data_IF_434297589355
#
_entry.id   IF_434297589355
#
_cell.length_a   1.000
_cell.length_b   1.000
_cell.length_c   1.000
_cell.angle_alpha   90.00
_cell.angle_beta   90.00
_cell.angle_gamma   90.00
#
_symmetry.space_group_name_H-M   'P 1'
#
loop_
_entity.id
_entity.type
_entity.pdbx_description
1 polymer ?
#
# COMPACT_ATOMS: atom_id res chain seq x y z
N UNK A 1 6.31 26.81 -21.08
CA UNK A 1 5.24 26.29 -22.04
C UNK A 1 5.05 24.76 -21.56
N UNK A 2 4.31 24.23 -20.87
CA UNK A 2 3.73 22.89 -20.72
C UNK A 2 4.07 22.04 -21.73
N UNK A 3 4.52 20.82 -21.66
CA UNK A 3 4.87 20.25 -22.50
C UNK A 3 3.11 18.77 -23.26
N UNK A 4 3.13 18.70 -24.30
CA UNK A 4 2.17 18.23 -24.92
C UNK A 4 1.03 16.92 -24.02
N UNK A 5 2.47 16.39 -23.08
CA UNK A 5 2.13 14.96 -22.41
C UNK A 5 1.67 16.33 -20.54
N UNK A 6 2.28 17.30 -20.82
CA UNK A 6 1.61 17.57 -18.75
C UNK A 6 -0.02 18.08 -19.59
N UNK A 7 -0.30 18.46 -20.41
CA UNK A 7 -1.86 19.00 -20.74
C UNK A 7 -2.73 17.84 -20.96
N UNK A 8 -2.22 16.89 -21.89
CA UNK A 8 -2.80 15.24 -22.19
C UNK A 8 -3.39 14.75 -20.59
N UNK A 9 -2.53 14.92 -19.40
CA UNK A 9 -2.43 14.64 -18.91
C UNK A 9 -3.41 15.06 -17.28
N UNK A 10 -3.57 15.91 -17.32
CA UNK A 10 -4.29 16.99 -16.76
C UNK A 10 -5.33 16.92 -17.50
N UNK A 11 -5.88 17.14 -18.96
CA UNK A 11 -6.94 16.78 -19.46
C UNK A 11 -7.53 15.94 -18.79
N UNK A 12 -6.64 14.10 -18.92
CA UNK A 12 -6.91 13.23 -18.44
C UNK A 12 -7.66 13.05 -17.26
N UNK A 13 -6.58 13.62 -16.78
CA UNK A 13 -7.52 14.11 -14.63
C UNK A 13 -8.74 14.40 -14.73
N UNK A 14 -8.80 15.64 -15.45
CA UNK A 14 -10.28 16.30 -15.90
C UNK A 14 -11.38 15.45 -16.30
N UNK A 15 -11.09 14.35 -17.51
CA UNK A 15 -11.92 13.71 -17.64
C UNK A 15 -12.77 12.86 -16.53
N UNK A 16 -11.29 12.37 -15.71
CA UNK A 16 -11.74 11.24 -14.43
C UNK A 16 -12.43 11.46 -13.52
N UNK A 17 -12.08 12.73 -13.43
CA UNK A 17 -13.45 14.03 -12.18
C UNK A 17 -14.25 14.37 -12.90
N UNK A 18 -14.78 14.36 -13.90
CA UNK A 18 -16.39 14.59 -14.57
C UNK A 18 -16.06 16.18 -14.66
N UNK A 19 -14.70 16.70 -14.72
CA UNK A 19 -14.71 18.13 -14.71
C UNK A 19 -14.59 18.83 -16.19
N UNK A 20 -13.75 17.65 -17.24
CA UNK A 20 -14.12 18.22 -18.88
C UNK A 20 -15.24 17.97 -18.85
N UNK A 21 -15.66 18.92 -20.01
CA UNK A 21 -17.27 18.70 -20.82
C UNK A 21 -17.09 18.89 -22.43
N UNK A 22 -18.36 18.66 -23.11
CA UNK A 22 -17.87 18.46 -24.91
C UNK A 22 -17.79 17.16 -24.92
N UNK A 23 -18.14 16.91 -26.14
CA UNK A 23 -18.56 15.49 -27.21
C UNK A 23 -17.16 14.68 -26.71
N UNK A 24 -16.00 15.32 -26.88
CA UNK A 24 -14.32 14.54 -26.41
C UNK A 24 -14.55 13.88 -25.09
N UNK A 25 -14.82 14.50 -24.17
CA UNK A 25 -14.97 14.18 -23.07
C UNK A 25 -15.75 12.66 -23.03
N UNK A 26 -17.06 13.18 -23.29
CA UNK A 26 -17.62 12.00 -23.20
C UNK A 26 -17.79 11.18 -24.14
N UNK A 27 -16.86 10.77 -25.24
CA UNK A 27 -16.45 9.78 -25.75
C UNK A 27 -15.50 9.06 -25.07
N UNK A 28 -14.43 9.66 -24.37
CA UNK A 28 -13.28 9.19 -23.48
C UNK A 28 -13.82 8.91 -22.39
N UNK A 29 -14.64 9.35 -22.05
CA UNK A 29 -15.79 8.75 -20.38
C UNK A 29 -16.39 6.97 -20.73
N UNK A 30 -16.51 7.41 -21.84
CA UNK A 30 -17.15 6.33 -22.66
C UNK A 30 -16.34 5.21 -22.77
N UNK A 31 -15.38 5.00 -23.13
CA UNK A 31 -14.05 4.49 -22.90
C UNK A 31 -13.70 3.85 -22.03
N UNK A 32 -13.36 4.54 -21.12
CA UNK A 32 -12.37 4.52 -19.88
C UNK A 32 -13.67 3.85 -19.07
N UNK A 33 -14.75 4.14 -19.64
CA UNK A 33 -15.73 2.95 -18.64
C UNK A 33 -15.42 1.62 -19.34
N UNK A 34 -15.88 1.30 -20.31
CA UNK A 34 -15.27 0.16 -21.12
C UNK A 34 -14.08 -0.63 -20.21
N UNK A 35 -12.69 0.10 -20.66
CA UNK A 35 -11.80 -0.20 -19.65
C UNK A 35 -11.37 -1.09 -18.64
N UNK A 36 -12.93 -0.13 -17.81
CA UNK A 36 -12.70 -0.09 -16.00
C UNK A 36 -13.81 -1.83 -15.70
N UNK A 37 -14.52 -1.51 -16.47
CA UNK A 37 -15.08 -2.78 -16.36
C UNK A 37 -14.19 -4.08 -16.88
N UNK A 38 -13.69 -4.06 -17.89
CA UNK A 38 -12.35 -4.96 -17.70
C UNK A 38 -11.38 -5.30 -16.96
N UNK A 39 -10.93 -3.97 -16.42
CA UNK A 39 -10.03 -4.14 -15.24
C UNK A 39 -10.63 -5.16 -14.11
N UNK A 40 -11.96 -4.22 -13.57
CA UNK A 40 -12.94 -4.97 -12.53
C UNK A 40 -12.91 -6.50 -12.95
N UNK A 41 -13.25 -6.59 -14.31
CA UNK A 41 -13.26 -8.41 -14.06
C UNK A 41 -12.11 -8.85 -13.52
N UNK A 42 -10.95 -8.40 -14.38
CA UNK A 42 -9.35 -9.04 -14.09
C UNK A 42 -8.96 -8.50 -12.24
N UNK A 43 -10.05 -8.02 -11.66
CA UNK A 43 -9.43 -7.57 -10.72
C UNK A 43 -10.36 -8.97 -9.92
N UNK A 44 -11.31 -9.10 -9.99
CA UNK A 44 -12.72 -9.72 -9.61
C UNK A 44 -12.11 -11.62 -9.26
N UNK A 45 -11.58 -12.11 -11.25
CA UNK A 45 -10.73 -12.95 -11.37
C UNK A 45 -9.69 -13.57 -10.05
N UNK A 46 -9.20 -12.66 -10.37
CA UNK A 46 -7.62 -12.33 -9.66
C UNK A 46 -7.93 -12.77 -7.73
N UNK A 47 -9.14 -12.12 -6.87
CA UNK A 47 -9.37 -12.57 -6.40
C UNK A 47 -9.90 -13.47 -5.18
N UNK A 48 -11.06 -13.94 -7.14
CA UNK A 48 -11.53 -15.55 -6.68
C UNK A 48 -9.91 -16.30 -6.71
N UNK A 49 -9.41 -16.02 -7.54
CA UNK A 49 -8.19 -17.37 -7.57
C UNK A 49 -8.10 -17.87 -6.24
N UNK A 50 -7.54 -16.47 -5.55
CA UNK A 50 -6.40 -16.27 -4.42
C UNK A 50 -7.60 -17.13 -3.58
N UNK A 51 -8.81 -16.58 -3.34
CA UNK A 51 -9.92 -16.70 -2.15
C UNK A 51 -10.31 -18.39 -2.29
N UNK A 52 -10.08 -18.55 -3.63
CA UNK A 52 -10.59 -20.36 -3.76
C UNK A 52 -9.19 -21.04 -3.59
N UNK A 53 -8.68 -20.58 -2.96
CA UNK A 53 -6.79 -21.45 -2.99
C UNK A 53 -6.54 -21.97 -4.02
N UNK A 54 -7.08 -21.77 -5.31
CA UNK A 54 -6.39 -22.07 -6.49
C UNK A 54 -5.14 -21.40 -7.00
N UNK A 55 -5.08 -20.26 -6.57
CA UNK A 55 -3.48 -19.61 -6.39
C UNK A 55 -2.95 -19.32 -5.00
N UNK A 56 -1.78 -19.71 -5.07
CA UNK A 56 -1.08 -20.01 -3.34
C UNK A 56 -0.70 -19.18 -3.51
N UNK A 57 -0.95 -18.82 -1.80
CA UNK A 57 -0.28 -17.94 -0.59
C UNK A 57 0.55 -18.27 -0.67
N UNK A 58 1.79 -17.69 -0.33
CA UNK A 58 3.89 -18.02 0.41
C UNK A 58 2.73 -17.68 2.04
N UNK A 59 2.99 -18.22 3.09
CA UNK A 59 3.07 -18.38 4.36
C UNK A 59 4.50 -18.43 5.12
N UNK A 60 4.41 -16.86 5.89
CA UNK A 60 5.84 -17.21 6.27
C UNK A 60 6.35 -17.29 8.00
N UNK A 61 5.20 -17.97 8.10
CA UNK A 61 5.27 -18.38 9.94
C UNK A 61 5.24 -17.47 10.66
N UNK A 62 5.56 -16.17 10.63
CA UNK A 62 5.62 -14.57 11.27
C UNK A 62 4.46 -13.98 11.32
N UNK A 63 3.98 -13.14 12.27
CA UNK A 63 3.34 -12.17 12.10
C UNK A 63 3.13 -10.95 10.60
N UNK A 64 1.85 -11.17 9.75
CA UNK A 64 2.37 -10.37 8.17
C UNK A 64 1.25 -9.47 8.66
N UNK A 65 1.39 -7.98 9.15
CA UNK A 65 0.51 -7.06 8.78
C UNK A 65 0.32 -6.36 7.37
N UNK A 66 -1.03 -6.24 6.59
CA UNK A 66 -0.96 -5.54 5.64
C UNK A 66 -1.78 -4.37 6.18
N UNK A 67 -0.69 -3.37 5.77
CA UNK A 67 -1.74 -1.86 5.88
C UNK A 67 -1.69 -1.15 4.46
N UNK A 68 -3.21 -0.88 3.83
CA UNK A 68 -3.48 -0.37 2.36
C UNK A 68 -4.52 0.32 2.53
N UNK A 69 -5.03 0.55 0.96
CA UNK A 69 -6.28 1.26 0.75
C UNK A 69 -6.84 0.73 -0.31
N UNK A 70 -8.30 0.51 -1.32
CA UNK A 70 -8.89 0.17 -2.35
C UNK A 70 -8.98 1.29 -3.33
N UNK A 71 -8.45 2.50 -3.08
CA UNK A 71 -8.09 4.02 -4.07
C UNK A 71 -6.75 3.87 -4.47
N UNK A 72 -6.63 4.78 -5.57
CA UNK A 72 -5.50 5.71 -5.78
C UNK A 72 -5.41 6.89 -4.80
N UNK A 73 -3.95 7.11 -4.64
CA UNK A 73 -3.92 8.26 -3.80
C UNK A 73 -3.59 8.53 -2.08
N UNK A 74 -2.85 9.62 -1.96
CA UNK A 74 -2.74 9.33 -0.46
C UNK A 74 -3.44 9.36 0.63
N UNK A 75 -4.15 8.31 1.21
CA UNK A 75 -4.63 8.17 2.36
C UNK A 75 -4.40 8.03 3.60
N UNK A 76 -2.88 8.46 3.71
CA UNK A 76 -1.99 8.29 5.07
C UNK A 76 -1.90 6.92 5.63
N UNK A 77 -1.25 6.40 4.49
CA UNK A 77 -0.90 5.14 4.73
C UNK A 77 0.69 4.68 5.49
N UNK A 78 1.33 6.40 4.72
CA UNK A 78 3.08 5.82 5.16
C UNK A 78 3.13 6.20 6.70
N UNK A 79 2.12 7.26 7.58
CA UNK A 79 2.06 7.61 8.43
C UNK A 79 1.26 6.37 9.61
N UNK A 80 0.70 5.78 9.12
CA UNK A 80 -0.05 4.65 10.03
C UNK A 80 0.98 3.58 10.09
N UNK A 81 1.61 3.46 9.00
CA UNK A 81 2.95 2.23 9.00
C UNK A 81 3.97 2.35 10.13
N UNK A 82 4.21 3.91 9.40
CA UNK A 82 5.19 4.60 10.69
C UNK A 82 4.72 4.22 12.18
N UNK A 83 3.49 4.84 12.53
CA UNK A 83 2.99 4.72 14.03
C UNK A 83 3.01 2.92 14.66
N UNK A 84 2.33 2.48 13.71
CA UNK A 84 2.36 0.85 13.87
C UNK A 84 3.76 0.44 14.23
N UNK A 85 4.49 0.62 13.43
CA UNK A 85 6.06 0.52 13.53
C UNK A 85 6.97 0.51 14.53
N UNK A 86 6.53 2.01 14.92
CA UNK A 86 7.13 2.43 16.46
C UNK A 86 6.65 1.86 17.35
N UNK A 87 5.18 1.69 17.58
CA UNK A 87 4.41 1.05 18.49
C UNK A 87 5.16 -0.40 18.68
N UNK A 88 5.02 -1.06 17.71
CA UNK A 88 5.28 -2.91 17.71
C UNK A 88 6.90 -2.89 18.35
N UNK A 89 7.69 -1.72 17.72
CA UNK A 89 9.19 -1.94 18.33
C UNK A 89 9.04 -1.73 19.49
N UNK A 90 8.17 -0.87 20.17
CA UNK A 90 8.38 -0.05 21.84
C UNK A 90 7.38 -1.26 22.38
N UNK A 91 7.41 -2.51 21.82
CA UNK A 91 6.44 -3.46 22.70
C UNK A 91 7.95 -4.69 22.16
N UNK A 92 8.60 -4.32 22.00
CA UNK A 92 9.68 -5.50 21.90
C UNK A 92 9.76 -6.38 20.61
N UNK A 93 9.06 -5.91 19.80
CA UNK A 93 8.63 -6.71 18.18
C UNK A 93 10.22 -6.42 17.43
N UNK A 94 10.63 -7.31 16.56
CA UNK A 94 11.36 -7.15 15.87
C UNK A 94 10.65 -6.70 14.44
N UNK A 95 10.60 -5.70 13.56
CA UNK A 95 9.84 -5.30 12.99
C UNK A 95 10.48 -5.10 11.68
N UNK A 96 10.26 -5.48 10.55
CA UNK A 96 10.34 -4.96 8.98
C UNK A 96 9.02 -4.37 8.29
N UNK A 97 9.42 -3.34 7.62
CA UNK A 97 8.55 -3.05 6.31
C UNK A 97 9.20 -3.30 5.35
N UNK A 98 8.19 -4.03 4.37
CA UNK A 98 8.18 -4.23 3.45
C UNK A 98 7.74 -3.51 2.25
N UNK A 99 8.53 -2.69 1.10
CA UNK A 99 7.57 -2.02 0.20
C UNK A 99 7.98 -2.31 -0.63
N UNK A 100 7.42 -1.47 -2.17
CA UNK A 100 7.62 -1.72 -3.70
C UNK A 100 8.69 -0.94 -3.70
N UNK A 101 8.91 0.31 -3.73
CA UNK A 101 10.01 1.12 -3.97
C UNK A 101 9.24 1.93 -5.26
N UNK A 102 8.14 2.58 -4.96
CA UNK A 102 7.73 3.25 -6.50
C UNK A 102 8.91 4.23 -6.95
N UNK A 103 8.90 4.38 -7.84
CA UNK A 103 9.73 5.69 -8.44
C UNK A 103 11.21 5.17 -8.08
N UNK A 104 11.98 4.19 -7.37
CA UNK A 104 12.90 3.97 -6.93
C UNK A 104 13.68 3.40 -8.28
N UNK A 105 15.15 3.98 -8.37
CA UNK A 105 16.00 3.91 -9.59
C UNK A 105 16.68 2.72 -9.32
N UNK A 106 17.45 1.55 -10.14
CA UNK A 106 17.91 0.05 -9.55
C UNK A 106 19.46 0.51 -9.54
N UNK A 107 19.55 -0.16 -8.56
CA UNK A 107 21.39 -0.03 -8.20
C UNK A 107 22.64 -0.12 -8.97
N UNK A 108 23.42 1.35 -9.16
CA UNK A 108 24.65 1.24 -9.74
C UNK A 108 25.22 0.34 -9.74
N UNK A 109 25.39 -0.33 -8.69
CA UNK A 109 26.22 -1.21 -7.84
C UNK A 109 25.46 -2.13 -7.00
N UNK A 110 26.01 -3.31 -6.86
CA UNK A 110 25.54 -4.65 -6.12
C UNK A 110 25.67 -3.75 -4.22
N UNK A 111 24.25 -3.92 -3.84
CA UNK A 111 24.60 -3.29 -2.22
C UNK A 111 25.29 -4.33 -1.62
N UNK A 112 26.22 -3.78 -0.58
CA UNK A 112 27.47 -4.26 0.34
C UNK A 112 26.67 -4.62 1.55
N UNK A 113 25.86 -5.32 1.53
CA UNK A 113 25.51 -5.98 2.63
C UNK A 113 25.87 -8.05 3.21
N UNK A 114 26.43 -7.66 4.09
CA UNK A 114 26.44 -9.10 5.09
C UNK A 114 26.06 -9.19 6.35
N UNK A 115 25.82 -10.70 6.45
CA UNK A 115 25.15 -11.05 7.72
C UNK A 115 26.27 -11.27 8.87
N UNK A 116 25.70 -11.34 9.84
CA UNK A 116 26.98 -11.42 11.49
C UNK A 116 27.66 -12.11 10.84
N UNK A 117 28.01 -13.23 10.10
CA UNK A 117 29.43 -14.30 9.53
C UNK A 117 29.67 -13.72 8.76
N UNK A 118 29.43 -12.47 8.14
CA UNK A 118 30.35 -11.59 6.94
C UNK A 118 29.85 -12.60 5.41
N UNK A 119 29.05 -12.95 5.46
CA UNK A 119 28.25 -13.79 4.22
C UNK A 119 27.06 -13.06 3.57
N UNK A 120 27.33 -12.47 2.41
CA UNK A 120 26.31 -11.94 1.35
C UNK A 120 25.67 -12.89 0.66
N UNK A 121 24.01 -12.77 0.85
CA UNK A 121 22.55 -13.72 0.42
C UNK A 121 22.91 -13.31 -1.32
N UNK A 122 22.85 -14.79 -2.09
CA UNK A 122 22.45 -14.12 -3.21
C UNK A 122 21.44 -13.48 -3.95
N UNK A 123 20.36 -13.63 -2.94
CA UNK A 123 18.88 -13.14 -3.47
C UNK A 123 18.73 -11.80 -2.66
N UNK A 124 19.74 -10.63 -1.96
CA UNK A 124 19.67 -9.75 -1.32
C UNK A 124 18.34 -8.74 -2.06
N UNK A 125 17.14 -7.98 -1.18
CA UNK A 125 16.25 -6.90 -1.46
C UNK A 125 17.16 -5.74 -1.33
N UNK A 126 16.88 -4.58 -1.82
CA UNK A 126 17.12 -3.24 -1.72
C UNK A 126 17.03 -3.11 -0.17
N UNK A 127 18.18 -2.91 0.21
CA UNK A 127 17.81 -2.42 1.93
C UNK A 127 18.18 -1.13 1.99
N UNK A 128 17.49 -0.50 2.35
CA UNK A 128 17.46 1.04 3.25
C UNK A 128 17.89 1.28 3.96
N UNK A 129 17.22 0.08 5.24
CA UNK A 129 17.25 -0.21 6.63
C UNK A 129 17.37 -1.29 7.09
N UNK A 130 18.96 -1.85 7.76
CA UNK A 130 18.28 -3.44 8.73
C UNK A 130 17.87 -2.96 10.23
N UNK A 131 18.15 -1.97 10.59
CA UNK A 131 17.09 -1.24 11.84
C UNK A 131 18.29 -0.62 12.65
N UNK A 132 19.65 -1.21 12.20
CA UNK A 132 20.74 -0.29 12.98
C UNK A 132 21.58 0.88 11.58
N UNK A 133 21.66 0.44 10.51
CA UNK A 133 22.54 1.18 9.23
C UNK A 133 21.49 1.39 8.16
N UNK A 134 21.40 2.64 8.09
CA UNK A 134 21.22 3.26 6.76
C UNK A 134 21.73 2.74 5.64
N UNK A 135 21.46 2.09 4.95
CA UNK A 135 22.06 2.09 3.47
C UNK A 135 21.72 2.89 1.80
N UNK A 136 20.82 2.87 2.10
CA UNK A 136 20.30 3.59 0.65
C UNK A 136 19.65 4.92 0.91
N UNK A 137 20.06 6.13 -0.15
CA UNK A 137 19.24 7.45 -0.10
C UNK A 137 18.53 7.32 -1.09
N UNK A 138 17.59 8.58 -0.95
CA UNK A 138 16.01 8.57 -1.44
C UNK A 138 16.26 7.84 -3.44
N UNK A 139 17.20 7.82 -3.79
CA UNK A 139 17.39 8.11 -5.41
C UNK A 139 17.01 6.38 -5.58
N UNK A 140 17.87 5.52 -4.76
CA UNK A 140 17.42 3.99 -5.12
C UNK A 140 16.43 3.05 -3.80
N UNK A 141 16.19 3.49 -3.06
CA UNK A 141 15.13 3.31 -2.19
C UNK A 141 13.57 3.53 -2.46
N UNK A 142 13.65 5.06 -3.08
CA UNK A 142 12.36 5.82 -3.07
C UNK A 142 11.97 7.03 -2.02
N UNK A 143 11.31 8.17 -2.04
CA UNK A 143 11.14 8.93 -0.92
C UNK A 143 10.50 8.51 0.23
N UNK A 144 9.21 7.68 0.17
CA UNK A 144 8.53 6.83 1.33
C UNK A 144 9.66 5.82 2.59
N UNK A 145 10.21 4.94 1.07
CA UNK A 145 11.24 4.23 1.95
C UNK A 145 12.37 4.79 3.11
N UNK A 146 12.80 5.98 2.16
CA UNK A 146 13.74 7.19 2.87
C UNK A 146 13.54 7.56 3.86
N UNK A 147 12.29 7.87 4.03
CA UNK A 147 11.48 8.83 5.20
C UNK A 147 11.12 7.91 5.89
N UNK A 148 10.88 6.75 6.04
CA UNK A 148 10.54 5.69 7.30
C UNK A 148 12.06 5.13 7.33
N UNK A 149 13.25 4.81 6.78
CA UNK A 149 14.35 4.27 7.18
C UNK A 149 15.52 5.37 8.35
N UNK A 150 14.56 6.55 7.69
CA UNK A 150 15.32 8.26 8.65
C UNK A 150 14.52 8.17 9.92
N UNK A 151 13.33 7.97 10.06
CA UNK A 151 12.62 8.24 11.18
C UNK A 151 12.37 7.20 12.01
N UNK A 152 12.43 5.50 11.70
CA UNK A 152 12.63 4.73 12.64
C UNK A 152 13.68 3.96 12.78
N UNK A 153 14.23 4.25 14.05
CA UNK A 153 15.83 3.13 14.50
C UNK A 153 14.72 2.01 15.37
N UNK A 154 15.34 0.83 14.85
CA UNK A 154 15.61 -0.58 15.47
C UNK A 154 14.63 -0.92 14.26
N UNK A 155 14.02 -0.51 13.19
CA UNK A 155 12.90 -1.28 12.11
C UNK A 155 14.14 -1.36 10.85
N UNK A 156 13.43 -2.32 10.72
CA UNK A 156 14.21 -2.69 8.95
C UNK A 156 13.13 -2.11 7.91
N UNK A 157 13.66 -1.58 6.72
CA UNK A 157 13.13 -1.23 5.64
C UNK A 157 13.46 -1.60 4.27
N UNK A 158 12.92 -2.66 3.69
CA UNK A 158 13.33 -3.33 3.11
C UNK A 158 12.52 -3.37 1.34
N UNK A 159 13.25 -2.86 0.31
CA UNK A 159 12.53 -2.43 -0.82
C UNK A 159 12.38 -3.20 -1.58
N UNK A 160 11.61 -4.27 -2.00
CA UNK A 160 11.75 -5.16 -3.49
C UNK A 160 9.79 -5.45 -4.28
N UNK A 161 9.93 -5.66 -5.34
CA UNK A 161 8.53 -5.57 -5.93
C UNK A 161 7.88 -7.70 -5.17
N UNK A 162 8.74 -8.42 -5.15
CA UNK A 162 8.46 -9.36 -4.70
C UNK A 162 8.94 -9.24 -3.17
N UNK A 163 7.83 -9.15 -1.99
CA UNK A 163 7.45 -9.25 -0.58
C UNK A 163 7.99 -10.41 -0.08
N UNK A 164 7.73 -11.45 -0.78
CA UNK A 164 8.02 -12.90 -0.22
C UNK A 164 10.05 -12.94 -0.10
N UNK A 165 10.14 -12.48 -0.96
CA UNK A 165 11.65 -12.61 -1.24
C UNK A 165 12.33 -11.49 -0.19
N UNK A 166 11.57 -10.51 0.24
CA UNK A 166 12.18 -9.46 1.41
C UNK A 166 11.86 -9.79 3.06
N UNK A 167 10.52 -10.36 2.69
CA UNK A 167 10.04 -11.13 3.95
C UNK A 167 10.80 -12.25 4.43
N UNK A 168 11.17 -12.83 3.64
CA UNK A 168 11.87 -14.08 3.87
C UNK A 168 13.81 -13.67 4.85
N UNK A 169 13.95 -12.59 3.68
CA UNK A 169 15.70 -12.12 4.13
C UNK A 169 15.30 -11.63 5.50
N UNK A 170 14.33 -10.82 5.81
CA UNK A 170 14.04 -9.85 7.23
C UNK A 170 13.74 -10.99 8.32
N UNK A 171 12.86 -12.54 7.99
CA UNK A 171 13.28 -13.45 9.12
C UNK A 171 14.39 -14.15 9.32
N UNK A 172 15.20 -14.76 8.35
CA UNK A 172 16.03 -14.85 8.66
C UNK A 172 17.67 -14.71 8.25
N UNK A 173 17.94 -13.36 8.01
CA UNK A 173 18.78 -12.24 8.24
C UNK A 173 19.08 -11.46 8.74
N UNK A 174 17.39 -10.70 9.38
CA UNK A 174 17.56 -9.66 10.59
C UNK A 174 16.95 -9.78 11.76
N UNK A 175 16.38 -11.39 11.87
CA UNK A 175 15.65 -12.03 13.21
C UNK A 175 14.37 -11.61 13.50
N UNK A 176 13.44 -10.36 12.15
CA UNK A 176 12.18 -10.08 12.18
C UNK A 176 10.95 -10.68 12.39
N UNK A 177 10.50 -11.02 13.45
CA UNK A 177 9.41 -11.73 13.80
C UNK A 177 8.20 -11.11 13.44
N UNK A 178 7.78 -9.82 13.06
CA UNK A 178 6.67 -9.01 12.59
C UNK A 178 7.17 -8.05 11.22
N UNK A 179 6.01 -8.27 10.22
CA UNK A 179 6.90 -8.27 8.67
C UNK A 179 5.19 -6.77 8.42
N UNK A 180 5.35 -5.79 8.67
CA UNK A 180 4.08 -4.44 7.51
C UNK A 180 4.42 -4.58 6.22
N UNK A 181 3.67 -4.87 5.21
CA UNK A 181 3.47 -4.43 4.19
C UNK A 181 3.36 -3.24 3.84
N UNK A 182 3.27 -2.37 3.65
CA UNK A 182 3.40 -1.29 3.08
C UNK A 182 2.87 -0.47 1.32
N UNK A 183 1.27 -0.50 1.12
CA UNK A 183 0.62 -0.53 0.01
C UNK A 183 0.16 -2.20 -0.05
N UNK A 184 -0.13 -3.02 0.94
CA UNK A 184 0.08 -4.42 0.67
C UNK A 184 -1.28 -5.14 0.84
N UNK A 185 -2.15 -4.20 0.72
CA UNK A 185 -4.07 -5.03 -0.14
C UNK A 185 -3.96 -5.70 -1.04
N UNK A 186 -3.44 -5.36 -2.05
CA UNK A 186 -3.20 -5.53 -3.69
C UNK A 186 -2.07 -7.11 -3.35
N UNK A 187 -1.07 -7.22 -2.59
CA UNK A 187 0.05 -8.33 -2.60
C UNK A 187 -0.88 -9.26 -1.82
N UNK A 188 -1.09 -9.81 -3.00
CA UNK A 188 -2.23 -11.20 -2.04
C UNK A 188 -1.52 -12.77 -2.41
N UNK A 189 0.11 -12.55 -2.91
CA UNK A 189 0.64 -13.71 -3.53
C UNK A 189 1.16 -14.29 -1.76
N UNK A 190 1.40 -13.14 -1.21
CA UNK A 190 1.77 -13.35 0.66
C UNK A 190 0.47 -13.49 1.66
N UNK A 191 0.75 -14.57 2.08
CA UNK A 191 -0.86 -14.45 3.20
C UNK A 191 -0.79 -13.37 4.20
N UNK A 192 -1.55 -12.48 4.88
CA UNK A 192 -1.58 -11.46 6.12
C UNK A 192 -2.50 -12.00 6.91
N UNK A 193 -2.04 -11.92 7.96
CA UNK A 193 -2.75 -11.81 9.35
C UNK A 193 -4.11 -11.02 9.38
N UNK A 194 -3.02 -9.97 9.17
CA UNK A 194 -4.02 -8.40 9.48
C UNK A 194 -4.03 -7.88 8.00
N UNK A 195 -4.98 -7.37 8.03
CA UNK A 195 -5.16 -6.57 6.90
C UNK A 195 -6.05 -4.95 7.59
N UNK A 196 -5.49 -4.50 7.71
CA UNK A 196 -5.51 -2.58 7.79
C UNK A 196 -5.23 -1.79 6.89
N UNK A 197 -7.11 -1.13 6.27
CA UNK A 197 -7.72 -0.51 5.38
C UNK A 197 -7.94 0.85 6.13
N UNK A 198 -7.46 1.86 5.00
CA UNK A 198 -7.57 3.65 5.52
C UNK A 198 -8.25 3.90 4.31
N UNK A 199 -9.53 4.30 4.90
CA UNK A 199 -10.55 5.16 3.90
C UNK A 199 -10.53 6.63 4.70
N UNK A 200 -10.19 7.54 3.67
CA UNK A 200 -9.42 9.16 3.22
C UNK A 200 -11.29 9.27 3.55
N UNK A 201 -11.79 10.17 4.84
CA UNK A 201 -13.38 10.61 4.92
C UNK A 201 -13.64 11.62 3.97
N UNK A 202 -12.52 12.48 2.90
CA UNK A 202 -12.48 13.60 2.39
C UNK A 202 -13.49 12.99 0.94
N UNK A 203 -12.47 12.11 0.89
CA UNK A 203 -13.17 11.21 -0.55
C UNK A 203 -13.06 9.27 -0.06
N UNK A 204 -13.83 8.93 0.34
CA UNK A 204 -13.62 7.86 0.66
C UNK A 204 -13.26 6.81 -0.01
N UNK A 205 -14.47 6.84 -1.40
CA UNK A 205 -14.47 5.89 -2.46
C UNK A 205 -13.90 6.48 -3.78
N UNK A 206 -13.35 7.59 -3.88
CA UNK A 206 -12.94 8.53 -4.65
C UNK A 206 -14.17 8.99 -5.79
N UNK A 207 -13.84 8.36 -6.37
CA UNK A 207 -15.00 8.62 -8.19
C UNK A 207 -15.68 7.43 -7.52
N UNK A 208 -15.74 6.63 -7.06
CA UNK A 208 -16.94 5.48 -7.20
C UNK A 208 -16.67 4.75 -8.28
N UNK A 209 -15.89 4.84 -9.09
CA UNK A 209 -15.84 3.88 -10.13
C UNK A 209 -14.09 3.57 -10.00
N UNK A 210 -13.78 1.85 -10.60
CA UNK A 210 -12.64 1.70 -10.81
C UNK A 210 -12.16 2.13 -11.95
N UNK A 211 -10.52 2.05 -11.53
CA UNK A 211 -9.27 2.43 -12.96
C UNK A 211 -9.84 1.74 -14.26
N UNK A 212 -9.66 2.41 -15.37
CA UNK A 212 -8.94 3.46 -15.34
C UNK A 212 -10.06 5.12 -15.28
N UNK A 213 -11.10 4.41 -15.36
CA UNK A 213 -12.05 5.23 -15.17
C UNK A 213 -12.49 6.34 -13.91
N UNK A 214 -11.79 5.92 -13.17
CA UNK A 214 -12.13 6.26 -11.81
C UNK A 214 -10.99 5.90 -10.71
N UNK A 215 -10.80 6.04 -9.46
CA UNK A 215 -9.64 5.91 -8.35
C UNK A 215 -9.78 4.61 -7.90
N UNK A 216 -10.51 3.84 -7.81
CA UNK A 216 -11.28 2.02 -7.20
C UNK A 216 -9.86 1.45 -7.96
N UNK A 217 -9.22 0.62 -6.99
CA UNK A 217 -7.85 0.00 -7.15
C UNK A 217 -8.70 -1.78 -7.45
N UNK A 218 -9.52 -1.53 -6.40
CA UNK A 218 -10.46 -2.78 -6.16
C UNK A 218 -12.30 -2.36 -5.57
N UNK A 219 -13.24 -3.19 -5.60
CA UNK A 219 -14.16 -2.99 -5.69
C UNK A 219 -14.62 -2.66 -3.81
N UNK A 220 -16.00 -1.79 -3.41
CA UNK A 220 -15.79 -1.77 -2.16
C UNK A 220 -16.42 -3.02 -1.61
N UNK A 221 -16.86 -3.58 -2.07
CA UNK A 221 -16.81 -4.99 -1.51
C UNK A 221 -15.41 -5.70 -0.96
N UNK A 222 -14.60 -5.52 -1.47
CA UNK A 222 -13.13 -6.00 -0.56
C UNK A 222 -12.97 -5.41 0.46
N UNK A 223 -13.14 -4.53 1.33
CA UNK A 223 -13.02 -4.06 2.19
C UNK A 223 -13.40 -5.08 3.14
N UNK A 224 -14.33 -6.42 2.75
CA UNK A 224 -14.59 -7.36 3.56
C UNK A 224 -13.28 -8.31 4.05
N UNK A 225 -12.25 -7.72 3.83
CA UNK A 225 -11.25 -8.27 3.99
C UNK A 225 -10.24 -7.86 5.44
N UNK A 226 -11.03 -6.33 4.97
CA UNK A 226 -10.11 -6.03 6.56
C UNK A 226 -10.69 -6.53 7.88
N UNK A 227 -9.66 -6.74 8.53
CA UNK A 227 -9.46 -6.88 9.74
C UNK A 227 -9.67 -5.44 10.69
N UNK A 228 -9.53 -4.82 10.04
CA UNK A 228 -8.95 -3.03 10.92
C UNK A 228 -9.02 -2.08 9.42
N UNK A 229 -9.97 -1.21 9.91
CA UNK A 229 -10.75 0.23 8.94
C UNK A 229 -10.19 1.35 9.91
N UNK A 230 -9.03 2.17 9.19
CA UNK A 230 -9.12 3.30 10.06
C UNK A 230 -9.97 4.48 8.86
N UNK A 231 -10.40 5.24 9.28
CA UNK A 231 -10.81 6.30 9.18
C UNK A 231 -9.84 7.69 9.16
N UNK A 232 -9.03 8.22 7.98
CA UNK A 232 -8.66 9.05 7.90
C UNK A 232 -8.69 10.75 7.33
N UNK A 233 -8.18 11.83 7.72
CA UNK A 233 -8.63 12.91 7.26
C UNK A 233 -9.91 13.57 7.67
N UNK A 234 -10.75 13.33 8.95
CA UNK A 234 -12.32 13.41 8.80
C UNK A 234 -12.57 14.84 9.85
N UNK A 235 -11.38 15.11 10.29
CA UNK A 235 -11.54 16.54 11.08
C UNK A 235 -12.73 17.20 11.44
N UNK A 236 -12.27 16.40 12.19
CA UNK A 236 -13.33 16.72 13.78
C UNK A 236 -14.91 16.08 13.25
N UNK A 237 -15.52 15.74 12.54
CA UNK A 237 -17.15 15.54 11.53
C UNK A 237 -17.37 14.17 12.31
N UNK A 238 -18.47 14.09 12.45
CA UNK A 238 -19.58 12.75 13.05
C UNK A 238 -19.36 12.08 11.28
N UNK A 239 -18.86 10.53 11.60
CA UNK A 239 -18.58 9.75 10.27
C UNK A 239 -19.70 8.64 10.22
N UNK A 240 -20.72 9.05 10.58
CA UNK A 240 -21.76 7.81 10.55
C UNK A 240 -22.61 7.18 9.29
N UNK A 241 -22.32 8.05 9.01
CA UNK A 241 -22.82 7.51 7.11
C UNK A 241 -22.18 6.61 6.65
N UNK A 242 -20.63 7.10 6.66
CA UNK A 242 -19.76 6.83 6.20
C UNK A 242 -19.29 5.72 6.50
N UNK A 243 -19.54 5.29 8.14
CA UNK A 243 -19.82 4.10 9.13
C UNK A 243 -20.74 3.32 8.59
N UNK A 244 -21.59 3.17 8.45
CA UNK A 244 -23.19 2.71 7.88
C UNK A 244 -22.76 1.97 6.86
N UNK A 245 -21.99 3.04 5.74
CA UNK A 245 -21.95 2.65 3.53
C UNK A 245 -20.87 1.75 4.04
N UNK A 246 -19.59 1.22 4.88
CA UNK A 246 -18.46 0.09 5.20
C UNK A 246 -19.39 -0.40 5.64
N UNK A 247 -20.15 -0.58 6.99
CA UNK A 247 -20.84 -1.84 7.43
C UNK A 247 -21.33 -2.79 6.41
N UNK A 248 -22.12 -2.16 5.06
CA UNK A 248 -22.71 -2.79 4.51
C UNK A 248 -21.74 -3.89 3.43
N UNK A 249 -20.65 -3.69 3.51
CA UNK A 249 -19.20 -4.46 3.22
C UNK A 249 -18.60 -5.39 4.06
N UNK A 250 -18.31 -4.67 5.16
CA UNK A 250 -17.48 -5.40 6.44
C UNK A 250 -18.43 -5.16 7.94
N UNK A 251 -19.50 -6.40 8.20
CA UNK A 251 -20.15 -5.89 9.37
C UNK A 251 -18.94 -5.89 10.57
N UNK A 252 -17.92 -6.67 10.87
CA UNK A 252 -17.50 -7.01 12.01
C UNK A 252 -15.87 -6.30 12.01
N UNK A 253 -15.43 -5.65 10.97
CA UNK A 253 -14.55 -5.36 10.69
C UNK A 253 -14.33 -4.01 12.17
N UNK A 254 -13.31 -3.95 13.03
CA UNK A 254 -13.03 -3.04 14.24
C UNK A 254 -12.91 -1.36 13.01
N UNK A 255 -13.51 -0.13 13.48
CA UNK A 255 -13.19 0.79 12.70
C UNK A 255 -13.19 2.44 13.75
N UNK A 256 -12.06 2.80 13.55
CA UNK A 256 -11.16 3.35 14.20
C UNK A 256 -11.24 4.73 13.60
N UNK A 257 -11.98 5.90 14.26
CA UNK A 257 -11.69 6.96 13.65
C UNK A 257 -10.66 8.16 13.80
N UNK A 258 -9.46 8.40 12.94
CA UNK A 258 -8.46 9.22 13.05
C UNK A 258 -8.22 10.42 12.27
N UNK A 259 -8.02 11.18 13.62
CA UNK A 259 -7.81 12.49 13.58
C UNK A 259 -6.47 12.60 13.82
N UNK A 260 -5.78 13.50 12.72
CA UNK A 260 -4.12 13.89 12.88
C UNK A 260 -4.17 14.93 13.47
N UNK A 261 -4.01 15.11 14.69
CA UNK A 261 -3.49 15.96 15.67
C UNK A 261 -2.42 16.42 14.62
N UNK A 262 -2.83 18.36 14.76
CA UNK A 262 -1.38 19.44 13.55
C UNK A 262 -1.00 19.73 15.40
N UNK A 263 0.10 19.11 15.41
CA UNK A 263 1.29 19.24 15.96
C UNK A 263 2.51 19.67 15.52
#
# INVERSE_FOLDING_TARGET
>A
MKSRSEEFEEWGTEVIFGRAKGFRAAMMRMILRGASWLFRLVVLARLYLFHSSIARQARLGMLVVSVGNITVGGTGKTPVVELLARTLTQRGRKVAILTRGYKSADLDKPQEWKDKDGRQPENLPKIASDGETRYLGPLHSGDEPFMLAKNLDGVAVLVDKNRIKSGIFAIEHLGCDTLLLDDGMQYLKLAHELDIVLVDCGAPFGTGAMLPRGTLREPRSSLARASYIILTKCGGKPQDELISAIRKYNPVADIIVSDRSEE
#
